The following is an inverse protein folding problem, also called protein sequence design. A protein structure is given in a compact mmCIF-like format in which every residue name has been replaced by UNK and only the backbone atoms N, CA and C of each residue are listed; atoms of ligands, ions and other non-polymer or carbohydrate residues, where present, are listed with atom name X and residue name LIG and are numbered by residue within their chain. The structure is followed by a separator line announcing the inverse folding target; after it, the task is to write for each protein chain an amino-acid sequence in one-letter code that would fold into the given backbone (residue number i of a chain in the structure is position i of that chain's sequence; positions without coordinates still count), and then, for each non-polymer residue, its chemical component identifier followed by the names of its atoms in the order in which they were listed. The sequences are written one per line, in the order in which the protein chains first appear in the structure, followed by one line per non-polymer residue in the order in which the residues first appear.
data_IF_726131402461
#
_entry.id   IF_726131402461
#
_cell.length_a   1.000
_cell.length_b   1.000
_cell.length_c   1.000
_cell.angle_alpha   90.00
_cell.angle_beta   90.00
_cell.angle_gamma   90.00
#
_symmetry.space_group_name_H-M   'P 1'
#
loop_
_entity.id
_entity.type
_entity.pdbx_description
1 polymer ?
#
# COMPACT_ATOMS: atom_id res chain seq x y z
N UNK A 1 28.94 -50.51 -16.85
CA UNK A 1 29.13 -49.32 -16.95
C UNK A 1 28.06 -48.80 -17.02
N UNK A 2 27.54 -47.86 -15.86
CA UNK A 2 26.05 -47.31 -15.72
C UNK A 2 26.69 -45.94 -14.73
N UNK A 3 26.86 -44.42 -15.88
CA UNK A 3 27.20 -43.75 -15.05
C UNK A 3 25.85 -43.17 -14.83
N UNK A 4 25.10 -43.15 -13.89
CA UNK A 4 24.29 -41.93 -13.46
C UNK A 4 24.80 -40.54 -13.64
N UNK A 5 24.34 -39.85 -14.46
CA UNK A 5 24.09 -38.42 -14.48
C UNK A 5 23.00 -37.81 -13.81
N UNK A 6 23.61 -37.26 -12.55
CA UNK A 6 23.31 -36.44 -11.82
C UNK A 6 22.54 -35.13 -12.43
N UNK A 7 21.16 -35.18 -12.77
CA UNK A 7 21.21 -33.24 -13.55
C UNK A 7 20.87 -32.18 -12.48
N UNK A 8 21.57 -31.45 -12.22
CA UNK A 8 21.32 -30.36 -11.59
C UNK A 8 20.08 -29.74 -11.63
N UNK A 9 19.42 -29.51 -10.16
CA UNK A 9 18.70 -28.37 -10.30
C UNK A 9 18.86 -27.14 -10.25
N UNK A 10 17.77 -26.11 -11.32
CA UNK A 10 17.90 -25.17 -11.31
C UNK A 10 17.90 -24.23 -10.06
N UNK A 11 19.45 -23.48 -10.18
CA UNK A 11 19.09 -22.58 -9.19
C UNK A 11 18.36 -20.99 -9.77
N UNK A 12 17.40 -20.79 -8.79
CA UNK A 12 16.23 -19.35 -8.79
C UNK A 12 17.35 -18.18 -8.31
N UNK A 13 17.56 -17.54 -9.31
CA UNK A 13 17.96 -15.95 -8.79
C UNK A 13 17.15 -15.55 -8.21
N UNK A 14 17.49 -14.84 -7.25
CA UNK A 14 17.43 -14.11 -5.90
C UNK A 14 17.36 -12.82 -6.33
N UNK A 15 16.55 -12.02 -6.24
CA UNK A 15 16.49 -10.76 -5.88
C UNK A 15 17.53 -9.91 -4.98
N UNK A 16 18.11 -9.50 -5.65
CA UNK A 16 19.67 -8.23 -4.91
C UNK A 16 18.87 -7.33 -3.49
N UNK A 17 19.23 -7.89 -2.41
CA UNK A 17 18.64 -7.24 -1.07
C UNK A 17 18.73 -5.55 -1.29
N UNK A 18 19.64 -5.09 -1.72
CA UNK A 18 19.81 -3.82 -2.01
C UNK A 18 18.31 -3.36 -2.87
N UNK A 19 18.65 -3.57 -3.83
CA UNK A 19 17.08 -3.75 -4.46
C UNK A 19 15.59 -3.69 -4.26
N UNK A 20 15.91 -4.95 -3.16
CA UNK A 20 14.63 -5.09 -2.52
C UNK A 20 14.53 -4.26 -1.44
N UNK A 21 15.02 -3.51 -0.59
CA UNK A 21 15.18 -2.75 -0.04
C UNK A 21 14.91 -1.10 -0.59
N UNK A 22 15.70 -1.07 -1.75
CA UNK A 22 15.04 0.30 -2.07
C UNK A 22 13.82 0.42 -2.79
N UNK A 23 12.94 -0.67 -2.98
CA UNK A 23 11.99 -0.63 -3.65
C UNK A 23 10.61 -0.76 -2.64
N UNK A 24 11.39 -1.46 -1.72
CA UNK A 24 10.29 -1.12 -0.37
C UNK A 24 10.56 0.00 0.13
N UNK A 25 11.30 0.86 0.21
CA UNK A 25 11.28 2.11 0.39
C UNK A 25 10.41 3.62 -0.52
N UNK A 26 11.25 2.99 -1.31
CA UNK A 26 10.08 4.21 -2.51
C UNK A 26 8.69 3.78 -2.19
N UNK A 27 8.37 2.87 -2.27
CA UNK A 27 6.78 2.18 -2.20
C UNK A 27 5.94 3.19 -0.75
N UNK A 28 7.08 2.50 0.16
CA UNK A 28 6.73 3.20 1.62
C UNK A 28 6.63 4.81 1.40
N UNK A 29 7.96 5.42 0.54
CA UNK A 29 7.45 6.89 0.39
C UNK A 29 6.17 7.14 -0.19
N UNK A 30 6.00 6.97 -1.45
CA UNK A 30 4.61 6.82 -1.76
C UNK A 30 3.53 6.79 -0.83
N UNK A 31 3.50 5.70 -0.74
CA UNK A 31 2.07 5.81 -0.13
C UNK A 31 2.06 6.96 1.79
N UNK A 32 2.98 7.01 2.18
CA UNK A 32 2.85 8.37 2.89
C UNK A 32 2.94 9.64 2.08
N UNK A 33 3.20 10.17 1.33
CA UNK A 33 3.13 10.99 0.19
C UNK A 33 1.28 11.23 -0.03
N UNK A 34 1.23 9.89 -0.66
CA UNK A 34 0.01 10.34 -1.34
C UNK A 34 -1.83 10.08 0.07
N UNK A 35 -0.94 9.21 1.03
CA UNK A 35 -1.64 9.71 2.14
C UNK A 35 -1.99 11.08 2.97
N UNK A 36 -0.54 11.44 2.98
CA UNK A 36 -1.05 13.09 4.13
C UNK A 36 -1.23 14.14 2.95
N UNK A 37 -1.80 14.05 1.82
CA UNK A 37 -1.82 15.16 0.58
C UNK A 37 -3.25 14.83 0.82
N UNK A 38 -3.72 13.55 0.69
CA UNK A 38 -4.98 13.68 1.07
C UNK A 38 -5.80 13.97 2.49
N UNK A 39 -4.83 13.62 3.71
CA UNK A 39 -5.12 14.11 4.81
C UNK A 39 -5.42 15.60 4.99
N UNK A 40 -4.64 16.21 4.67
CA UNK A 40 -4.60 17.36 4.21
C UNK A 40 -5.90 18.12 3.51
N UNK A 41 -6.29 17.36 2.23
CA UNK A 41 -7.03 17.60 1.62
C UNK A 41 -8.90 17.26 2.42
N UNK A 42 -8.84 16.13 3.09
CA UNK A 42 -9.75 16.06 4.19
C UNK A 42 -9.79 16.71 5.47
N UNK A 43 -9.04 17.70 5.39
CA UNK A 43 -9.56 18.89 6.57
C UNK A 43 -9.89 20.27 5.63
N UNK A 44 -8.82 20.31 4.65
CA UNK A 44 -9.01 21.84 4.07
C UNK A 44 -9.88 21.72 2.72
N UNK A 45 -10.28 20.68 1.72
CA UNK A 45 -10.75 21.02 0.92
C UNK A 45 -12.20 20.39 0.74
N UNK A 46 -12.26 18.63 1.04
CA UNK A 46 -13.28 18.45 1.08
C UNK A 46 -14.22 18.57 1.98
N UNK A 47 -14.31 19.07 2.96
CA UNK A 47 -15.21 19.46 4.04
C UNK A 47 -16.31 20.37 3.04
N UNK A 48 -15.66 21.43 2.08
CA UNK A 48 -15.84 22.23 1.20
C UNK A 48 -17.06 21.69 -0.47
N UNK A 49 -16.30 20.73 -0.47
CA UNK A 49 -16.41 19.93 -1.46
C UNK A 49 -17.91 19.13 -1.83
N UNK A 50 -17.64 18.06 -0.92
CA UNK A 50 -18.37 16.89 -0.76
C UNK A 50 -19.96 17.08 0.47
N UNK A 51 -19.60 18.04 1.73
CA UNK A 51 -20.25 17.98 2.59
C UNK A 51 -20.89 19.66 2.82
N UNK A 52 -21.44 20.18 1.51
CA UNK A 52 -21.38 21.78 1.32
C UNK A 52 -22.81 22.13 2.52
N UNK A 53 -23.50 21.23 2.00
CA UNK A 53 -24.87 21.08 3.16
C UNK A 53 -25.25 20.93 4.88
N UNK A 54 -23.62 20.59 5.12
CA UNK A 54 -23.64 20.49 6.51
C UNK A 54 -22.97 21.36 7.51
N UNK A 55 -23.11 21.60 8.67
CA UNK A 55 -22.41 22.76 9.53
C UNK A 55 -20.94 22.19 9.43
N UNK A 56 -20.21 23.61 9.58
CA UNK A 56 -18.50 23.44 9.18
C UNK A 56 -17.98 22.68 10.13
N UNK A 57 -18.25 22.26 11.78
CA UNK A 57 -17.52 21.28 11.95
C UNK A 57 -18.02 20.14 11.68
N UNK A 58 -19.54 19.66 11.25
CA UNK A 58 -19.93 18.98 10.96
C UNK A 58 -19.80 17.97 9.40
N UNK A 59 -18.96 18.94 8.89
CA UNK A 59 -18.34 18.76 7.25
C UNK A 59 -17.18 18.47 7.70
N UNK A 60 -16.70 18.78 8.34
CA UNK A 60 -14.89 18.24 8.39
C UNK A 60 -14.92 16.88 9.13
N UNK A 61 -15.99 16.64 10.42
CA UNK A 61 -16.45 14.82 10.81
C UNK A 61 -16.78 14.22 9.88
N UNK A 62 -17.07 14.53 9.09
CA UNK A 62 -17.82 13.51 7.76
C UNK A 62 -16.16 13.44 6.63
N UNK A 63 -16.25 14.68 6.46
CA UNK A 63 -15.06 14.33 5.61
C UNK A 63 -13.83 13.69 6.34
N UNK A 64 -13.10 13.65 7.47
CA UNK A 64 -12.12 12.92 8.32
C UNK A 64 -12.90 11.40 8.24
N UNK A 65 -14.23 11.37 8.75
CA UNK A 65 -14.64 9.81 8.59
C UNK A 65 -14.72 9.15 7.66
N UNK A 66 -14.82 9.93 6.26
CA UNK A 66 -14.55 9.17 4.89
C UNK A 66 -12.86 8.74 5.49
N UNK A 67 -11.64 9.50 5.47
CA UNK A 67 -10.62 9.37 5.25
C UNK A 67 -10.40 8.30 6.08
N UNK A 68 -10.94 8.11 7.43
CA UNK A 68 -10.65 7.05 8.42
C UNK A 68 -10.66 5.76 8.07
N UNK A 69 -11.64 5.34 6.25
CA UNK A 69 -11.91 4.53 6.30
C UNK A 69 -10.16 3.79 5.38
N UNK A 70 -9.73 4.61 5.09
CA UNK A 70 -8.08 4.09 4.64
C UNK A 70 -7.42 3.65 5.57
N UNK A 71 -8.00 3.29 6.98
CA UNK A 71 -6.99 3.15 8.13
C UNK A 71 -7.71 1.55 8.26
N UNK A 72 -8.69 0.98 7.17
CA UNK A 72 -9.39 -0.22 7.59
C UNK A 72 -8.61 -0.96 5.85
N UNK A 73 -9.11 -0.73 4.83
CA UNK A 73 -8.59 -0.76 3.86
C UNK A 73 -7.17 -0.94 3.46
N UNK A 74 -6.23 -0.12 4.44
CA UNK A 74 -4.70 -0.45 4.38
C UNK A 74 -4.38 -2.31 4.88
N UNK A 75 -5.17 -2.48 6.20
CA UNK A 75 -4.44 -3.64 6.59
C UNK A 75 -5.17 -4.75 5.28
N UNK A 76 -6.48 -4.43 4.96
CA UNK A 76 -6.91 -5.52 4.21
C UNK A 76 -6.10 -5.63 2.81
N UNK A 77 -5.90 -4.55 2.16
CA UNK A 77 -5.21 -4.39 1.27
C UNK A 77 -3.76 -5.21 1.22
N UNK A 78 -2.73 -4.92 2.54
CA UNK A 78 -1.74 -5.62 3.15
C UNK A 78 -1.95 -7.17 3.21
N UNK A 79 -3.07 -7.55 3.79
CA UNK A 79 -3.39 -8.81 4.04
C UNK A 79 -3.82 -9.81 2.68
N UNK A 80 -4.60 -9.13 1.59
CA UNK A 80 -4.67 -9.51 0.36
C UNK A 80 -3.61 -9.46 -0.48
N UNK A 81 -2.58 -8.64 -0.68
CA UNK A 81 -1.57 -8.29 -1.82
C UNK A 81 -0.09 -8.58 -0.72
N UNK A 82 -0.47 -8.66 0.25
CA UNK A 82 1.06 -9.30 0.96
C UNK A 82 0.99 -10.92 0.74
N UNK A 83 -0.61 -11.32 0.91
CA UNK A 83 -0.70 -13.13 0.79
C UNK A 83 0.01 -13.10 -1.04
N UNK A 84 -0.77 -12.79 -1.81
CA UNK A 84 -0.76 -12.25 -3.24
C UNK A 84 0.96 -12.28 -4.00
N UNK A 85 1.82 -11.08 -3.32
CA UNK A 85 3.19 -11.53 -3.36
C UNK A 85 3.90 -12.33 -3.02
N UNK A 86 3.43 -13.44 -1.69
CA UNK A 86 4.35 -14.32 -1.20
C UNK A 86 4.08 -15.61 -2.10
N UNK A 87 3.04 -15.24 -3.00
CA UNK A 87 2.64 -16.54 -3.77
C UNK A 87 3.54 -16.46 -5.30
N UNK A 88 3.20 -15.17 -5.75
CA UNK A 88 3.70 -15.15 -6.78
C UNK A 88 4.73 -14.96 -7.40
N UNK A 89 5.63 -13.31 -5.79
CA UNK A 89 6.91 -13.47 -6.22
C UNK A 89 7.07 -11.91 -6.47
#
# INVERSE_FOLDING_TARGET
MESTSATAAPVVATNSKTRVLFASLVGTTIEFFDFYIYATAAVIIFPHLFFPASSGSAAVLQSLATFAIAFIARPIGAALFGHLGDRIG
#
